data_IF_767498651950
#
_entry.id   IF_767498651950
#
_cell.length_a   1.000
_cell.length_b   1.000
_cell.length_c   1.000
_cell.angle_alpha   90.00
_cell.angle_beta   90.00
_cell.angle_gamma   90.00
#
_symmetry.space_group_name_H-M   'P 1'
#
loop_
_entity.id
_entity.type
_entity.pdbx_description
1 polymer ?
#
# COMPACT_ATOMS: atom_id res chain seq x y z
N UNK A 1 5.32 -8.31 -9.89
CA UNK A 1 3.89 -8.34 -10.12
C UNK A 1 3.53 -7.31 -8.94
N UNK A 2 2.25 -6.54 -9.43
CA UNK A 2 1.67 -4.81 -9.00
C UNK A 2 0.55 -5.71 -8.05
N UNK A 3 0.72 -5.01 -6.59
CA UNK A 3 -0.33 -5.86 -5.61
C UNK A 3 -0.83 -4.21 -5.26
N UNK A 4 -2.10 -3.75 -5.03
CA UNK A 4 -2.69 -2.33 -4.43
C UNK A 4 -2.92 -3.41 -3.17
N UNK A 5 -2.43 -2.74 -1.97
CA UNK A 5 -2.72 -2.59 -0.63
C UNK A 5 -3.80 -1.62 0.07
N UNK A 6 -5.29 -1.65 0.10
CA UNK A 6 -5.83 -0.80 1.17
C UNK A 6 -5.66 -1.15 2.57
N UNK A 7 -5.66 -0.40 3.20
CA UNK A 7 -5.37 -0.55 4.56
C UNK A 7 -6.66 0.37 5.41
N UNK A 8 -8.33 -0.30 5.83
CA UNK A 8 -8.41 0.65 6.59
C UNK A 8 -8.37 0.49 7.94
N UNK A 9 -7.90 1.76 8.51
CA UNK A 9 -7.58 1.56 10.08
C UNK A 9 -8.19 2.16 11.13
N UNK A 10 -9.02 1.58 11.91
CA UNK A 10 -10.01 2.41 13.02
C UNK A 10 -9.21 3.48 13.18
N UNK A 11 -9.53 4.55 13.00
CA UNK A 11 -9.05 6.38 13.45
C UNK A 11 -9.38 6.43 14.96
N UNK A 12 -10.43 6.31 15.52
CA UNK A 12 -10.65 6.36 16.55
C UNK A 12 -10.10 5.77 17.54
N UNK A 13 -9.35 4.88 17.63
CA UNK A 13 -8.60 4.13 18.37
C UNK A 13 -7.16 4.97 18.06
N UNK A 14 -6.65 5.25 19.72
CA UNK A 14 -5.48 6.22 19.63
C UNK A 14 -4.22 5.19 19.15
N UNK A 15 -4.14 4.20 19.39
CA UNK A 15 -3.48 3.05 18.19
C UNK A 15 -3.35 2.99 16.85
N UNK A 16 -4.63 3.71 16.14
CA UNK A 16 -4.71 3.22 14.94
C UNK A 16 -3.48 4.16 13.91
N UNK A 17 -3.42 5.11 14.21
CA UNK A 17 -1.99 6.11 13.59
C UNK A 17 -0.62 5.04 13.55
N UNK A 18 -0.39 4.52 14.72
CA UNK A 18 1.27 4.02 15.25
C UNK A 18 0.74 2.74 14.35
N UNK A 19 -0.24 1.62 13.98
CA UNK A 19 -0.53 0.90 13.11
C UNK A 19 0.00 1.26 11.66
N UNK A 20 -0.91 2.46 11.22
CA UNK A 20 -0.96 3.02 10.04
C UNK A 20 0.92 3.51 9.57
N UNK A 21 1.29 3.65 10.39
CA UNK A 21 3.22 4.07 10.64
C UNK A 21 3.27 2.83 9.79
N UNK A 22 3.44 1.65 11.22
CA UNK A 22 3.88 0.52 10.80
C UNK A 22 3.97 -0.31 9.34
N UNK A 23 2.19 -0.34 8.71
CA UNK A 23 2.10 -0.46 7.75
C UNK A 23 2.82 0.17 6.30
N UNK A 24 2.45 1.54 7.14
CA UNK A 24 3.32 2.43 5.53
C UNK A 24 4.80 2.21 5.55
N UNK A 25 5.44 1.82 6.74
CA UNK A 25 7.24 1.34 6.88
C UNK A 25 6.78 0.15 5.91
N UNK A 26 6.35 -0.80 6.37
CA UNK A 26 6.85 -2.23 5.75
C UNK A 26 6.56 -2.28 3.77
N UNK A 27 5.42 -0.88 3.80
CA UNK A 27 5.19 -1.10 1.97
C UNK A 27 6.12 -0.15 1.30
N UNK A 28 7.33 0.77 2.22
CA UNK A 28 8.25 2.08 1.53
C UNK A 28 9.15 1.45 0.96
N UNK A 29 9.80 0.00 1.03
CA UNK A 29 10.79 -0.28 0.17
C UNK A 29 10.28 -0.92 -0.85
N UNK A 30 9.02 -1.28 -1.27
CA UNK A 30 8.03 -1.42 -2.03
C UNK A 30 7.38 -1.22 -3.21
N UNK A 31 7.08 -0.05 -2.58
CA UNK A 31 6.35 0.73 -3.25
C UNK A 31 5.85 2.31 -3.47
N UNK A 32 5.33 2.79 -3.32
CA UNK A 32 4.78 3.77 -3.32
C UNK A 32 3.00 4.14 -2.13
N UNK A 33 3.25 5.44 -1.56
CA UNK A 33 1.89 5.71 -0.66
C UNK A 33 0.71 6.41 -1.85
N UNK A 34 0.08 5.77 -2.70
CA UNK A 34 -0.69 6.79 -3.26
C UNK A 34 -1.79 7.44 -2.66
N UNK A 35 -2.55 6.96 -1.35
CA UNK A 35 -3.50 7.61 -0.71
C UNK A 35 -3.08 7.76 0.87
N UNK A 36 -3.56 8.05 1.73
CA UNK A 36 -3.59 8.04 3.09
C UNK A 36 -3.11 6.76 3.77
N UNK A 37 -4.03 5.85 2.90
CA UNK A 37 -4.02 4.59 3.66
C UNK A 37 -4.06 3.06 2.38
N UNK A 38 -3.83 3.78 0.82
CA UNK A 38 -3.87 2.90 -0.06
C UNK A 38 -2.18 3.44 -0.38
N UNK A 39 -1.30 1.67 -0.92
CA UNK A 39 -0.47 1.34 -0.74
C UNK A 39 -0.24 0.72 -2.16
N UNK A 40 0.63 0.95 -3.37
CA UNK A 40 1.21 0.34 -4.28
C UNK A 40 2.30 -0.25 -4.57
N UNK A 41 2.23 -1.49 -4.52
CA UNK A 41 3.52 -2.11 -4.41
C UNK A 41 4.06 -3.01 -5.68
N UNK A 42 4.90 -2.86 -6.40
CA UNK A 42 5.90 -3.54 -7.36
C UNK A 42 7.09 -4.77 -6.56
N UNK A 43 6.63 -5.83 -6.27
CA UNK A 43 7.53 -6.52 -5.71
C UNK A 43 7.26 -8.03 -6.57
N UNK A 44 8.52 -9.50 -6.02
CA UNK A 44 8.70 -10.16 -6.65
C UNK A 44 7.89 -11.20 -5.61
N UNK A 45 7.41 -12.35 -6.25
CA UNK A 45 6.52 -13.33 -5.15
C UNK A 45 7.09 -13.59 -3.75
N UNK A 46 8.53 -13.81 -3.81
CA UNK A 46 9.23 -13.95 -2.45
C UNK A 46 9.39 -12.99 -1.36
N UNK A 47 9.52 -11.83 -2.06
CA UNK A 47 9.32 -10.24 -1.32
C UNK A 47 7.72 -10.06 -0.79
N UNK A 48 6.58 -10.52 -1.58
CA UNK A 48 5.02 -10.64 -1.59
C UNK A 48 5.09 -11.33 -0.10
N UNK A 49 5.93 -12.42 0.16
CA UNK A 49 5.10 -13.65 1.18
C UNK A 49 6.09 -12.66 2.57
N UNK A 50 7.42 -11.95 2.78
CA UNK A 50 7.97 -11.31 3.58
C UNK A 50 6.96 -10.24 3.71
N UNK A 51 6.67 -9.51 2.85
CA UNK A 51 5.80 -8.29 3.20
C UNK A 51 4.30 -8.81 3.60
N UNK A 52 3.74 -9.53 3.23
CA UNK A 52 2.08 -9.88 3.76
C UNK A 52 2.40 -10.21 5.11
N UNK A 53 3.22 -11.68 5.87
CA UNK A 53 3.91 -11.52 7.14
C UNK A 53 3.76 -10.45 7.75
N UNK A 54 4.71 -8.99 6.99
CA UNK A 54 4.97 -7.96 7.95
C UNK A 54 3.23 -7.18 8.44
N UNK A 55 2.61 -7.01 7.61
CA UNK A 55 1.25 -6.53 7.61
C UNK A 55 0.06 -7.49 8.30
N UNK A 56 0.29 -8.64 7.99
CA UNK A 56 -0.73 -9.25 9.10
C UNK A 56 -0.19 -9.23 10.27
N UNK A 57 1.09 -9.29 10.90
CA UNK A 57 1.53 -8.98 11.56
C UNK A 57 0.97 -7.56 12.60
N UNK A 58 1.01 -6.65 11.64
CA UNK A 58 0.87 -4.90 12.57
C UNK A 58 -0.05 -4.70 12.58
N UNK A 59 -1.11 -4.93 11.51
CA UNK A 59 -2.61 -4.97 12.01
C UNK A 59 -3.54 -5.17 12.79
N UNK A 60 -4.50 -4.68 13.21
CA UNK A 60 -5.51 -5.11 14.10
C UNK A 60 -6.27 -5.68 13.69
N UNK A 61 -6.79 -7.20 13.81
CA UNK A 61 -7.72 -7.72 13.41
C UNK A 61 -9.36 -7.64 13.75
N UNK A 62 -9.40 -6.98 14.90
CA UNK A 62 -10.23 -7.12 15.43
C UNK A 62 -11.01 -5.62 15.10
N UNK A 63 -9.91 -4.60 14.57
CA UNK A 63 -10.81 -3.22 14.50
C UNK A 63 -9.97 -2.80 13.19
N UNK A 64 -9.03 -3.21 12.65
CA UNK A 64 -9.10 -2.47 11.27
C UNK A 64 -9.08 -3.74 10.05
N UNK A 65 -9.26 -3.55 9.04
CA UNK A 65 -9.15 -4.53 7.74
C UNK A 65 -7.76 -4.09 6.91
N UNK A 66 -6.87 -5.02 6.21
CA UNK A 66 -7.02 -5.43 5.02
C UNK A 66 -6.77 -5.73 3.89
N UNK A 67 -6.99 -5.22 2.72
CA UNK A 67 -7.51 -5.85 1.19
C UNK A 67 -6.20 -6.01 0.38
N UNK A 68 -6.08 -6.85 -0.19
CA UNK A 68 -4.77 -7.30 -1.61
C UNK A 68 -5.70 -7.32 -2.80
N UNK A 69 -5.54 -6.04 -3.54
CA UNK A 69 -5.70 -6.30 -5.16
C UNK A 69 -4.60 -7.02 -5.74
N UNK A 70 -4.53 -8.10 -6.32
CA UNK A 70 -3.05 -8.43 -7.29
C UNK A 70 -3.56 -7.75 -8.72
N UNK A 71 -3.10 -7.10 -9.07
CA UNK A 71 -3.22 -6.09 -10.40
C UNK A 71 -2.35 -6.90 -11.58
N UNK A 72 -2.71 -6.89 -12.94
CA UNK A 72 -1.82 -7.39 -13.84
C UNK A 72 -1.46 -6.04 -14.15
N UNK A 73 -0.26 -6.53 -15.20
CA UNK A 73 0.18 -4.76 -15.47
C UNK A 73 -0.78 -3.93 -16.65
N UNK A 74 -1.39 -4.03 -16.98
CA UNK A 74 -2.69 -3.44 -17.97
C UNK A 74 -3.63 -3.05 -16.98
N UNK A 75 -3.91 -3.97 -15.85
CA UNK A 75 -4.97 -2.85 -14.80
C UNK A 75 -4.21 -1.95 -14.14
N UNK A 76 -2.84 -1.98 -14.07
CA UNK A 76 -2.33 -0.82 -13.11
C UNK A 76 -1.93 0.25 -14.26
N UNK A 77 -2.03 0.00 -15.09
CA UNK A 77 -1.84 1.38 -16.20
C UNK A 77 -3.22 1.81 -16.30
N UNK A 78 -4.35 0.96 -16.55
CA UNK A 78 -6.06 1.87 -16.10
C UNK A 78 -6.02 2.61 -15.49
N UNK A 79 -5.37 2.87 -14.00
CA UNK A 79 -5.69 3.45 -12.85
C UNK A 79 -5.78 5.68 -13.08
N UNK A 80 -6.82 5.44 -12.73
CA UNK A 80 -7.17 6.85 -12.90
C UNK A 80 -7.32 7.63 -11.18
N UNK A 81 -6.35 8.94 -11.27
CA UNK A 81 -6.81 10.06 -10.02
C UNK A 81 -7.00 11.15 -10.47
N UNK A 82 -8.30 11.09 -9.66
CA UNK A 82 -8.86 12.69 -9.47
C UNK A 82 -8.09 13.47 -8.24
N UNK A 83 -8.14 14.95 -8.02
CA UNK A 83 -7.78 15.95 -6.63
C UNK A 83 -6.62 16.05 -6.60
N UNK A 84 -5.87 16.12 -5.12
CA UNK A 84 -4.97 16.60 -4.37
C UNK A 84 -4.10 15.39 -4.42
N UNK A 85 -2.51 15.73 -5.01
CA UNK A 85 -1.55 14.81 -4.57
C UNK A 85 -1.76 13.83 -5.33
N UNK A 86 -0.98 14.24 -7.27
CA UNK A 86 -1.15 13.35 -7.52
C UNK A 86 0.45 11.67 -6.81
N UNK A 87 0.55 10.46 -7.15
CA UNK A 87 1.11 9.92 -6.76
C UNK A 87 2.54 10.05 -7.63
N UNK A 88 3.32 9.86 -6.90
CA UNK A 88 5.08 9.48 -7.43
C UNK A 88 4.77 8.40 -8.44
N UNK A 89 4.93 8.56 -10.06
CA UNK A 89 5.39 7.97 -10.98
C UNK A 89 6.72 7.19 -10.73
N UNK A 90 6.46 6.13 -10.39
CA UNK A 90 7.38 4.90 -10.07
C UNK A 90 7.97 4.41 -11.44
N UNK A 91 7.62 4.34 -12.52
CA UNK A 91 8.10 3.91 -14.07
C UNK A 91 8.42 5.32 -14.86
N UNK A 92 7.40 6.70 -14.71
CA UNK A 92 7.92 7.48 -14.97
C UNK A 92 9.77 8.33 -14.94
N UNK A 93 10.34 8.98 -15.70
CA UNK A 93 11.22 9.56 -15.57
C UNK A 93 11.69 10.45 -14.40
N UNK A 94 12.67 10.32 -13.56
CA UNK A 94 13.39 11.02 -12.78
C UNK A 94 13.15 12.30 -12.64
N UNK A 95 13.21 12.62 -13.37
CA UNK A 95 13.46 14.39 -13.92
C UNK A 95 12.46 14.37 -15.14
N UNK A 96 11.82 15.41 -15.21
CA UNK A 96 11.23 16.28 -16.31
C UNK A 96 12.32 17.08 -17.52
#
# INVERSE_FOLDING_TARGET
>A
MTVLICYDVRVSDPQGPRRLRKIARACRDHGVRVQYSVFECVLEPKDWVVLRARLLGAFDSECDSLRFYFLSEDDARKTEHHGARAPLDVEGPLVL
#
